data_IF_214200868049
#
_entry.id   IF_214200868049
#
_cell.length_a   1.000
_cell.length_b   1.000
_cell.length_c   1.000
_cell.angle_alpha   90.00
_cell.angle_beta   90.00
_cell.angle_gamma   90.00
#
_symmetry.space_group_name_H-M   'P 1'
#
loop_
_entity.id
_entity.type
_entity.pdbx_description
1 polymer ?
#
# COMPACT_ATOMS: atom_id res chain seq x y z
N UNK A 1 -9.14 -8.04 9.04
CA UNK A 1 -8.21 -7.91 8.41
C UNK A 1 -8.98 -8.49 6.87
N UNK A 2 -8.63 -7.42 5.98
CA UNK A 2 -9.56 -7.34 4.74
C UNK A 2 -7.93 -7.61 3.57
N UNK A 3 -8.65 -8.82 2.31
CA UNK A 3 -7.86 -8.78 1.13
C UNK A 3 -8.31 -8.22 0.03
N UNK A 4 -7.53 -7.29 -0.95
CA UNK A 4 -7.87 -6.43 -1.74
C UNK A 4 -7.18 -7.35 -3.13
N UNK A 5 -7.36 -7.85 -3.87
CA UNK A 5 -6.95 -8.52 -5.25
C UNK A 5 -7.21 -8.04 -6.64
N UNK A 6 -7.40 -6.64 -6.50
CA UNK A 6 -8.03 -6.44 -7.90
C UNK A 6 -6.64 -5.85 -8.82
N UNK A 7 -5.17 -5.42 -8.28
CA UNK A 7 -4.19 -5.05 -8.16
C UNK A 7 -3.13 -5.81 -8.49
N UNK A 8 -2.05 -5.59 -9.12
CA UNK A 8 -1.03 -6.85 -9.85
C UNK A 8 -0.48 -7.91 -8.83
N UNK A 9 -0.79 -6.88 -7.45
CA UNK A 9 -0.07 -7.87 -5.74
C UNK A 9 -1.05 -7.34 -5.13
N UNK A 10 -1.63 -8.62 -4.34
CA UNK A 10 -2.79 -7.98 -3.34
C UNK A 10 -2.41 -7.29 -2.72
N UNK A 11 -3.21 -6.51 -2.04
CA UNK A 11 -3.68 -5.67 -0.79
C UNK A 11 -3.90 -6.31 0.17
N UNK A 12 -3.07 -6.08 1.62
CA UNK A 12 -3.61 -7.06 2.56
C UNK A 12 -3.80 -6.05 4.02
N UNK A 13 -4.86 -5.51 4.23
CA UNK A 13 -5.11 -4.29 5.45
C UNK A 13 -5.56 -4.77 6.60
N UNK A 14 -5.24 -4.74 7.95
CA UNK A 14 -5.00 -4.64 8.90
C UNK A 14 -6.08 -3.55 9.53
N UNK A 15 -6.29 -2.35 8.91
CA UNK A 15 -7.10 -1.77 9.41
C UNK A 15 -9.02 -2.05 8.15
N UNK A 16 -9.73 -1.98 9.27
CA UNK A 16 -11.13 -2.56 8.89
C UNK A 16 -12.15 -1.19 8.23
N UNK A 17 -11.27 -0.22 8.66
CA UNK A 17 -12.00 0.79 7.28
C UNK A 17 -10.80 2.33 6.86
N UNK A 18 -9.88 1.74 5.91
CA UNK A 18 -8.89 2.27 5.37
C UNK A 18 -9.92 3.61 4.81
N UNK A 19 -9.34 4.79 4.61
CA UNK A 19 -9.92 5.96 4.08
C UNK A 19 -9.63 5.75 2.79
N UNK A 20 -10.56 6.24 1.60
CA UNK A 20 -10.64 5.87 0.10
C UNK A 20 -9.00 6.59 -0.15
N UNK A 21 -8.81 7.59 0.38
CA UNK A 21 -7.34 8.60 -0.05
C UNK A 21 -6.03 6.95 -0.01
N UNK A 22 -6.11 6.67 1.25
CA UNK A 22 -5.14 5.82 1.45
C UNK A 22 -5.25 4.67 0.67
N UNK A 23 -6.57 3.60 0.39
CA UNK A 23 -6.54 2.97 -0.13
C UNK A 23 -6.15 3.02 -1.42
N UNK A 24 -6.60 4.16 -2.38
CA UNK A 24 -6.39 4.36 -3.86
C UNK A 24 -4.54 4.51 -3.89
N UNK A 25 -3.95 4.98 -2.88
CA UNK A 25 -2.34 5.50 -2.68
C UNK A 25 -1.92 3.67 -2.92
N UNK A 26 -2.67 2.93 -1.87
CA UNK A 26 -2.14 1.79 -2.02
C UNK A 26 -2.00 0.79 -3.37
N UNK A 27 -3.41 0.88 -3.65
CA UNK A 27 -3.60 0.47 -5.69
C UNK A 27 -2.67 0.90 -6.57
N UNK A 28 -2.27 2.33 -6.33
CA UNK A 28 -0.83 2.88 -6.77
C UNK A 28 0.46 2.00 -7.20
N UNK A 29 0.48 1.86 -5.13
CA UNK A 29 1.77 0.73 -5.11
C UNK A 29 1.88 -0.23 -5.43
N UNK A 30 0.63 -1.36 -5.43
CA UNK A 30 0.40 -2.53 -5.80
C UNK A 30 0.87 -2.68 -7.52
N UNK A 31 0.43 -1.61 -8.24
CA UNK A 31 0.82 -2.03 -9.62
C UNK A 31 2.19 -1.36 -10.16
N UNK A 32 3.20 -0.93 -9.38
CA UNK A 32 4.20 -0.43 -9.66
C UNK A 32 5.00 -1.60 -9.64
N UNK A 33 5.85 -1.62 -10.64
CA UNK A 33 7.06 -2.75 -11.61
C UNK A 33 7.72 -3.40 -10.80
N UNK A 34 8.26 -2.67 -9.53
CA UNK A 34 9.10 -3.23 -8.51
C UNK A 34 8.43 -3.60 -7.03
N UNK A 35 7.01 -3.34 -6.99
CA UNK A 35 6.06 -3.72 -5.63
C UNK A 35 6.42 -5.52 -5.59
N UNK A 36 6.69 -5.88 -4.69
CA UNK A 36 6.86 -7.57 -4.55
C UNK A 36 6.15 -8.03 -3.30
N UNK A 37 5.64 -8.70 -4.05
CA UNK A 37 4.65 -9.63 -3.17
C UNK A 37 3.33 -9.12 -2.66
N UNK A 38 3.28 -7.92 -1.90
CA UNK A 38 2.35 -7.65 -1.15
C UNK A 38 1.88 -5.85 -0.61
N UNK A 39 1.07 -5.25 -0.64
CA UNK A 39 1.21 -4.05 -0.26
C UNK A 39 0.58 -4.04 1.17
N UNK A 40 1.06 -3.77 2.49
CA UNK A 40 0.58 -4.08 3.89
C UNK A 40 -0.06 -3.10 4.67
N UNK A 41 -1.45 -2.38 4.96
CA UNK A 41 -2.05 -1.25 5.65
C UNK A 41 -2.10 -1.77 6.60
N UNK A 42 -1.57 -1.23 7.80
CA UNK A 42 -1.51 -1.02 9.28
C UNK A 42 -3.06 -0.53 9.77
N UNK A 43 -3.43 -1.37 10.73
CA UNK A 43 -4.22 -0.40 11.80
C UNK A 43 -4.65 0.79 11.67
N UNK A 44 -3.52 2.17 12.07
CA UNK A 44 -3.63 2.90 11.31
C UNK A 44 -3.50 3.98 9.99
N UNK A 45 -3.64 3.16 9.14
CA UNK A 45 -3.48 3.97 7.81
C UNK A 45 -4.46 5.02 7.39
N UNK A 46 -3.65 6.20 6.73
CA UNK A 46 -4.93 7.19 6.62
C UNK A 46 -4.03 7.85 5.31
N UNK A 47 -4.33 9.07 4.55
CA UNK A 47 -3.66 9.16 3.45
C UNK A 47 -2.59 10.29 3.88
N UNK A 48 -1.20 9.79 3.09
CA UNK A 48 -0.07 10.46 2.76
C UNK A 48 0.23 11.02 1.63
N UNK A 49 1.49 10.87 1.46
CA UNK A 49 1.88 11.76 -0.04
C UNK A 49 2.32 10.46 -0.87
N UNK A 50 1.54 10.14 -2.06
CA UNK A 50 1.64 8.97 -2.90
C UNK A 50 2.26 7.43 -2.31
N UNK A 51 2.24 7.68 -0.85
CA UNK A 51 2.22 6.41 -0.34
C UNK A 51 1.25 6.26 1.24
N UNK A 52 0.42 5.55 1.33
CA UNK A 52 0.08 5.85 2.60
C UNK A 52 0.55 5.91 3.93
N UNK A 53 0.49 7.00 4.43
CA UNK A 53 0.99 6.47 6.23
C UNK A 53 0.15 4.87 6.53
N UNK A 54 1.40 4.54 7.38
CA UNK A 54 0.87 3.06 7.81
C UNK A 54 0.73 2.23 6.70
N UNK A 55 1.69 2.29 5.70
CA UNK A 55 1.67 1.54 4.50
C UNK A 55 2.95 0.77 4.54
N UNK A 56 3.13 -0.58 4.21
CA UNK A 56 4.03 -1.24 4.09
C UNK A 56 4.59 -1.69 2.71
N UNK A 57 5.71 -1.39 1.91
CA UNK A 57 5.90 -1.52 0.26
C UNK A 57 7.00 -2.75 0.63
N UNK A 58 7.57 -3.92 0.40
CA UNK A 58 8.73 -4.08 -0.33
C UNK A 58 9.14 -4.34 -1.44
N UNK A 59 10.22 -3.57 -2.10
CA UNK A 59 10.52 -3.06 -3.64
C UNK A 59 11.87 -4.03 -3.89
N UNK A 60 11.99 -4.00 -4.98
CA UNK A 60 13.13 -4.69 -5.45
C UNK A 60 13.89 -3.66 -6.16
N UNK A 61 15.22 -3.64 -5.79
CA UNK A 61 16.59 -3.21 -6.22
C UNK A 61 16.41 -1.22 -6.47
N UNK A 62 15.23 -0.76 -5.79
CA UNK A 62 14.82 0.67 -5.65
C UNK A 62 14.70 1.37 -3.89
N UNK A 63 14.70 1.86 -4.71
CA UNK A 63 14.53 3.05 -2.95
C UNK A 63 13.39 4.56 -3.34
N UNK A 64 12.60 4.25 -2.62
CA UNK A 64 11.58 5.28 -2.58
C UNK A 64 11.41 6.51 -1.84
N UNK A 65 12.34 7.78 -1.80
CA UNK A 65 12.29 8.92 -0.86
C UNK A 65 11.53 8.51 0.12
N UNK A 66 9.87 9.05 -0.60
CA UNK A 66 8.92 9.59 -0.02
C UNK A 66 8.04 8.68 0.09
N UNK A 67 8.32 7.32 0.40
CA UNK A 67 7.38 6.13 0.76
C UNK A 67 7.10 6.53 2.57
N UNK A 68 6.91 7.52 2.63
CA UNK A 68 6.36 8.17 4.43
C UNK A 68 5.53 9.05 4.20
#
# INVERSE_FOLDING_TARGET
MKYFREEKIPIISWSDNPEEGALNQARNLANLPFAFHHIALMPDVHEGYGMPIGGVLAAREVVVPNAA
#
